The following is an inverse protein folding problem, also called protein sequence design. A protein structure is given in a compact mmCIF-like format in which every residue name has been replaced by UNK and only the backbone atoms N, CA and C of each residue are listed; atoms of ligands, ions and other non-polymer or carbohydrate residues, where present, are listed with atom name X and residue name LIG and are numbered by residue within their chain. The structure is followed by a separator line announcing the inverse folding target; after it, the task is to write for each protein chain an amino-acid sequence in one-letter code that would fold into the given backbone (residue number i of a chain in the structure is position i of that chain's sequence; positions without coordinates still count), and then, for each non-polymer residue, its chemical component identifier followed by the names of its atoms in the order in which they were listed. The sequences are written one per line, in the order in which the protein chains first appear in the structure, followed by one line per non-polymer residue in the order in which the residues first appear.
data_IF_084399079430
#
_entry.id   IF_084399079430
#
_cell.length_a   1.000
_cell.length_b   1.000
_cell.length_c   1.000
_cell.angle_alpha   90.00
_cell.angle_beta   90.00
_cell.angle_gamma   90.00
#
_symmetry.space_group_name_H-M   'P 1'
#
loop_
_entity.id
_entity.type
_entity.pdbx_description
1 polymer ?
#
# COMPACT_ATOMS: atom_id res chain seq x y z
N UNK A 1 17.01 -8.45 -6.50
CA UNK A 1 16.46 -9.22 -5.55
C UNK A 1 14.77 -9.51 -6.73
N UNK A 2 14.14 -10.67 -6.62
CA UNK A 2 13.02 -10.73 -7.07
C UNK A 2 11.97 -9.58 -6.67
N UNK A 3 10.69 -8.88 -7.27
CA UNK A 3 9.87 -8.01 -6.36
C UNK A 3 8.94 -8.82 -5.56
N UNK A 4 8.65 -8.88 -4.05
CA UNK A 4 7.55 -9.36 -3.30
C UNK A 4 6.42 -10.01 -3.59
N UNK A 5 5.85 -8.49 -4.33
CA UNK A 5 4.89 -8.66 -4.59
C UNK A 5 4.37 -9.95 -6.06
N UNK A 6 5.44 -9.82 -6.64
CA UNK A 6 5.32 -11.55 -7.68
C UNK A 6 5.91 -12.52 -6.86
N UNK A 7 6.03 -12.87 -5.53
CA UNK A 7 5.98 -13.96 -5.21
C UNK A 7 4.38 -14.56 -4.85
N UNK A 8 4.86 -16.52 -4.67
CA UNK A 8 3.36 -16.73 -4.07
C UNK A 8 3.44 -16.58 -3.00
N UNK A 9 1.90 -16.64 -2.39
CA UNK A 9 1.64 -16.39 -1.21
C UNK A 9 2.52 -17.43 -0.03
N UNK A 10 2.65 -18.67 -0.51
CA UNK A 10 3.85 -19.34 0.12
C UNK A 10 5.12 -18.96 0.19
N UNK A 11 5.39 -18.34 -0.45
CA UNK A 11 7.43 -17.85 -0.69
C UNK A 11 7.34 -16.38 0.16
N UNK A 12 6.01 -15.84 -0.11
CA UNK A 12 6.39 -14.57 0.74
C UNK A 12 5.92 -15.01 2.39
N UNK A 13 5.31 -15.77 2.57
CA UNK A 13 5.34 -16.36 4.22
C UNK A 13 6.37 -17.07 4.60
N UNK A 14 7.42 -17.78 3.89
CA UNK A 14 8.31 -18.52 4.26
C UNK A 14 9.29 -17.29 4.15
N UNK A 15 9.77 -16.63 3.44
CA UNK A 15 10.58 -15.27 3.19
C UNK A 15 10.34 -14.58 4.72
N UNK A 16 9.02 -14.18 5.29
CA UNK A 16 8.65 -13.83 6.34
C UNK A 16 9.17 -13.75 7.78
N UNK A 17 9.49 -15.20 7.79
CA UNK A 17 10.07 -16.14 9.04
C UNK A 17 11.30 -16.17 9.10
N UNK A 18 11.82 -15.43 7.95
CA UNK A 18 13.59 -15.66 7.84
C UNK A 18 13.86 -14.27 9.24
N UNK A 19 15.37 -14.56 9.27
CA UNK A 19 16.05 -13.40 9.84
C UNK A 19 16.34 -12.01 8.76
N UNK A 20 16.12 -12.61 7.92
CA UNK A 20 15.89 -11.16 6.65
C UNK A 20 15.13 -10.32 7.38
N UNK A 21 15.40 -9.16 7.08
CA UNK A 21 15.05 -7.61 7.34
C UNK A 21 13.75 -7.56 6.53
N UNK A 22 13.53 -8.21 5.54
CA UNK A 22 11.98 -8.30 4.81
C UNK A 22 11.81 -9.49 3.89
N UNK A 23 10.02 -9.82 4.14
CA UNK A 23 9.37 -8.55 3.91
C UNK A 23 9.15 -8.06 5.81
N UNK A 24 8.85 -6.67 5.94
CA UNK A 24 8.87 -5.95 7.12
C UNK A 24 6.82 -6.07 7.40
N UNK A 25 7.48 -5.24 8.39
CA UNK A 25 5.57 -4.81 9.19
C UNK A 25 4.84 -4.04 7.96
N UNK A 26 5.73 -3.16 7.41
CA UNK A 26 5.66 -2.40 6.69
C UNK A 26 4.79 -2.69 5.07
N UNK A 27 5.85 -3.53 4.74
CA UNK A 27 5.72 -4.50 3.41
C UNK A 27 4.22 -5.36 3.64
N UNK A 28 3.71 -5.65 4.76
CA UNK A 28 2.80 -6.57 5.36
C UNK A 28 1.22 -5.94 5.73
N UNK A 29 1.65 -4.59 6.12
CA UNK A 29 0.35 -3.52 6.05
C UNK A 29 -0.09 -3.30 4.84
N UNK A 30 0.62 -2.96 3.42
CA UNK A 30 0.54 -2.27 2.18
C UNK A 30 0.07 -3.63 1.76
N UNK A 31 0.35 -4.88 1.59
CA UNK A 31 -0.27 -6.23 1.22
C UNK A 31 -1.90 -6.51 1.78
N UNK A 32 -1.99 -6.43 3.13
CA UNK A 32 -2.79 -6.31 3.34
C UNK A 32 -4.15 -5.41 3.16
N UNK A 33 -3.98 -4.34 2.83
CA UNK A 33 -4.53 -3.37 2.10
C UNK A 33 -4.59 -3.23 0.84
N UNK A 34 -3.71 -3.98 -0.07
CA UNK A 34 -4.01 -4.10 -1.28
C UNK A 34 -5.24 -5.35 -1.58
N UNK A 35 -5.03 -6.48 -0.72
CA UNK A 35 -6.14 -7.56 -0.77
C UNK A 35 -7.43 -6.88 -0.29
N UNK A 36 -7.08 -6.29 0.83
CA UNK A 36 -8.68 -5.26 1.76
C UNK A 36 -9.61 -4.56 0.23
N UNK A 37 -8.51 -3.90 -0.39
CA UNK A 37 -8.86 -3.05 -1.56
C UNK A 37 -9.60 -3.75 -2.62
N UNK A 38 -8.84 -4.93 -3.15
CA UNK A 38 -9.31 -5.85 -3.83
C UNK A 38 -10.65 -6.18 -3.83
N UNK A 39 -10.87 -6.62 -2.44
CA UNK A 39 -12.18 -7.11 -2.08
C UNK A 39 -13.19 -6.12 -2.10
N UNK A 40 -13.07 -4.85 -2.07
CA UNK A 40 -14.18 -3.70 -2.26
C UNK A 40 -14.39 -3.57 -3.79
N UNK A 41 -13.38 -3.07 -4.86
CA UNK A 41 -13.68 -3.97 -6.54
C UNK A 41 -14.51 -4.92 -6.32
N UNK A 42 -14.24 -6.05 -5.79
CA UNK A 42 -15.04 -7.36 -6.03
C UNK A 42 -16.95 -7.12 -5.56
N UNK A 43 -16.64 -6.19 -4.70
CA UNK A 43 -18.29 -5.84 -4.21
C UNK A 43 -19.18 -5.17 -4.77
N UNK A 44 -17.95 -4.19 -5.35
CA UNK A 44 -18.38 -3.02 -6.68
C UNK A 44 -18.60 -3.83 -7.82
N UNK A 45 -18.11 -4.48 -8.53
CA UNK A 45 -18.45 -5.81 -9.40
C UNK A 45 -19.62 -6.33 -9.33
N UNK A 46 -19.82 -7.13 -8.26
CA UNK A 46 -21.29 -7.82 -7.84
C UNK A 46 -22.39 -6.75 -8.08
N UNK A 47 -22.02 -5.41 -7.60
CA UNK A 47 -22.82 -4.61 -8.16
C UNK A 47 -23.70 -4.49 -9.40
N UNK A 48 -22.96 -4.63 -10.41
CA UNK A 48 -23.28 -3.48 -11.92
C UNK A 48 -24.22 -4.84 -12.33
N UNK A 49 -24.04 -5.96 -11.94
CA UNK A 49 -25.26 -7.67 -12.55
C UNK A 49 -26.39 -6.89 -11.87
N UNK A 50 -26.75 -6.44 -10.88
CA UNK A 50 -27.97 -6.36 -10.02
C UNK A 50 -29.09 -5.35 -11.03
N UNK A 51 -30.19 -5.74 -10.43
CA UNK A 51 -31.36 -4.82 -11.29
C UNK A 51 -31.77 -3.53 -10.70
N UNK A 52 -31.42 -3.30 -9.67
CA UNK A 52 -31.38 -2.33 -9.01
C UNK A 52 -30.22 -1.40 -9.29
N UNK A 53 -29.27 -1.94 -10.14
CA UNK A 53 -27.62 -0.73 -10.26
C UNK A 53 -28.30 -0.18 -11.44
N UNK A 54 -28.82 -1.10 -12.76
CA UNK A 54 -29.53 -0.58 -13.73
C UNK A 54 -30.10 0.21 -13.77
N UNK A 55 -30.94 0.81 -12.76
CA UNK A 55 -32.32 1.86 -12.73
C UNK A 55 -31.78 2.75 -11.44
N UNK A 56 -30.76 3.31 -11.32
CA UNK A 56 -30.19 4.42 -11.04
C UNK A 56 -29.75 4.92 -11.98
N UNK A 57 -29.42 6.17 -11.64
CA UNK A 57 -29.06 7.62 -12.40
C UNK A 57 -28.02 7.68 -13.12
N UNK A 58 -27.29 8.02 -14.15
CA UNK A 58 -26.27 7.81 -14.66
C UNK A 58 -25.23 8.66 -13.78
N UNK A 59 -24.97 9.42 -13.29
CA UNK A 59 -24.69 10.37 -12.21
C UNK A 59 -23.47 9.53 -11.13
N UNK A 60 -24.56 8.55 -10.41
CA UNK A 60 -24.50 7.75 -9.56
C UNK A 60 -23.06 6.98 -10.20
N UNK A 61 -23.55 5.82 -11.26
CA UNK A 61 -22.99 4.87 -12.22
C UNK A 61 -21.52 5.52 -12.06
N UNK A 62 -21.49 7.15 -12.55
CA UNK A 62 -19.88 7.58 -12.98
C UNK A 62 -18.98 7.37 -11.82
N UNK A 63 -19.58 7.84 -10.61
CA UNK A 63 -19.42 7.82 -9.50
C UNK A 63 -18.83 6.44 -8.85
N UNK A 64 -19.29 5.50 -9.22
CA UNK A 64 -19.20 4.02 -8.97
C UNK A 64 -18.02 3.93 -9.84
N UNK A 65 -17.68 4.16 -10.92
CA UNK A 65 -16.89 4.35 -11.83
C UNK A 65 -15.27 5.06 -11.08
N UNK A 66 -15.94 6.16 -10.92
CA UNK A 66 -14.32 7.12 -10.56
C UNK A 66 -13.81 6.19 -8.82
N UNK A 67 -14.87 5.85 -8.30
CA UNK A 67 -14.60 4.83 -6.96
C UNK A 67 -13.44 3.54 -7.08
N UNK A 68 -13.86 2.90 -8.48
CA UNK A 68 -13.44 1.58 -8.96
C UNK A 68 -12.15 2.18 -9.18
N UNK A 69 -12.19 3.11 -10.38
CA UNK A 69 -10.40 3.55 -10.83
C UNK A 69 -9.33 3.89 -9.76
N UNK A 70 -10.02 4.77 -8.42
CA UNK A 70 -9.22 5.18 -7.73
C UNK A 70 -9.07 4.14 -6.62
N UNK A 71 -9.78 2.74 -6.32
CA UNK A 71 -9.11 1.81 -5.86
C UNK A 71 -8.14 1.16 -6.59
N UNK A 72 -8.51 0.67 -7.73
CA UNK A 72 -7.17 0.60 -8.41
C UNK A 72 -5.95 1.26 -8.55
N UNK A 73 -5.54 2.35 -8.34
CA UNK A 73 -4.59 3.07 -8.34
C UNK A 73 -4.18 3.11 -7.12
N UNK A 74 -5.17 2.81 -5.65
CA UNK A 74 -4.65 2.85 -4.51
C UNK A 74 -4.01 1.22 -4.56
N UNK A 75 -4.38 0.04 -5.29
CA UNK A 75 -3.57 -1.22 -5.41
C UNK A 75 -2.55 -1.23 -5.75
N UNK A 76 -2.41 -0.23 -6.74
CA UNK A 76 -1.21 -0.26 -7.20
C UNK A 76 0.12 0.80 -6.59
N UNK A 77 -0.42 1.70 -5.87
CA UNK A 77 0.75 2.46 -4.80
C UNK A 77 0.85 1.01 -3.68
N UNK A 78 -0.13 0.39 -2.86
CA UNK A 78 -0.10 -0.36 -1.84
C UNK A 78 1.53 -1.40 -2.66
N UNK A 79 0.57 -1.96 -3.94
CA UNK A 79 2.06 -3.20 -4.56
C UNK A 79 3.22 -2.38 -4.44
N UNK A 80 3.21 -1.56 -4.79
CA UNK A 80 4.79 -0.12 -4.56
C UNK A 80 5.50 -0.44 -3.19
N UNK A 81 4.46 0.09 -2.35
CA UNK A 81 5.34 0.03 -1.17
C UNK A 81 5.10 -1.13 -0.21
N UNK A 82 4.68 -2.56 -0.95
CA UNK A 82 5.39 -3.76 -0.44
C UNK A 82 6.91 -4.11 -1.00
N UNK A 83 6.86 -3.89 -2.22
CA UNK A 83 8.29 -3.77 -2.24
C UNK A 83 9.40 -2.79 -2.23
N UNK A 84 8.86 -1.62 -1.87
CA UNK A 84 9.71 -0.14 -0.92
C UNK A 84 10.28 -0.93 0.51
N UNK A 85 9.27 -1.09 1.02
CA UNK A 85 9.28 -1.17 1.93
C UNK A 85 10.70 -2.16 2.74
N UNK A 86 10.77 -3.44 1.78
CA UNK A 86 11.96 -4.14 2.05
C UNK A 86 13.42 -3.66 1.83
N UNK A 87 13.13 -2.44 0.93
CA UNK A 87 14.39 -1.91 0.36
C UNK A 87 14.61 -1.02 1.40
N UNK A 88 13.60 -0.11 2.06
CA UNK A 88 13.84 1.37 2.12
C UNK A 88 14.88 1.54 3.53
N UNK A 89 14.86 0.22 4.17
CA UNK A 89 16.02 0.15 5.22
C UNK A 89 17.76 0.38 4.35
N UNK A 90 17.69 -0.26 3.53
CA UNK A 90 18.87 -0.34 2.54
C UNK A 90 20.19 0.39 2.82
N UNK A 91 19.23 2.28 2.73
CA UNK A 91 20.08 3.36 2.64
C UNK A 91 20.75 3.50 4.01
N UNK A 92 19.65 2.84 4.97
CA UNK A 92 20.05 3.09 6.35
C UNK A 92 21.80 2.20 6.92
N UNK A 93 21.40 0.91 6.52
CA UNK A 93 22.45 -0.02 6.18
C UNK A 93 23.70 0.24 5.79
N UNK A 94 23.18 1.13 4.62
CA UNK A 94 24.97 1.32 3.67
C UNK A 94 25.49 3.12 4.52
N UNK A 95 24.88 3.65 5.00
CA UNK A 95 25.05 4.56 5.47
C UNK A 95 26.10 4.01 6.92
N UNK A 96 25.65 2.91 7.83
CA UNK A 96 26.07 2.53 9.21
C UNK A 96 27.28 1.62 8.67
N UNK A 97 27.99 1.52 7.28
CA UNK A 97 28.73 0.82 6.90
C UNK A 97 30.01 2.08 6.70
N UNK A 98 29.99 3.40 6.29
CA UNK A 98 30.62 4.16 6.20
C UNK A 98 31.25 4.41 7.40
N UNK A 99 32.93 4.98 6.96
CA UNK A 99 33.80 5.16 8.18
C UNK A 99 33.86 6.07 9.33
N UNK A 100 34.15 6.04 10.15
CA UNK A 100 33.86 7.06 11.72
C UNK A 100 35.31 7.01 12.36
N UNK A 101 36.48 7.68 11.67
CA UNK A 101 37.49 7.82 12.33
C UNK A 101 37.50 9.14 12.37
N UNK A 102 37.71 9.65 11.12
CA UNK A 102 37.63 11.34 11.89
C UNK A 102 36.17 11.89 11.68
N UNK A 103 36.80 13.29 12.34
CA UNK A 103 35.20 14.11 12.76
C UNK A 103 34.56 14.30 11.52
N UNK A 104 35.17 14.53 10.43
CA UNK A 104 34.60 14.62 8.90
C UNK A 104 33.74 13.32 8.43
N UNK A 105 34.53 12.02 8.45
CA UNK A 105 33.79 10.67 8.33
C UNK A 105 32.34 10.72 9.11
N UNK A 106 32.57 10.65 10.43
CA UNK A 106 31.42 10.94 11.37
C UNK A 106 30.22 11.92 10.87
N UNK A 107 30.59 12.75 10.58
CA UNK A 107 29.66 14.03 10.18
C UNK A 107 28.75 13.40 9.02
N UNK A 108 29.70 13.04 8.05
CA UNK A 108 28.84 12.65 6.82
C UNK A 108 28.03 11.35 7.22
N UNK A 109 28.64 10.69 7.82
CA UNK A 109 27.74 9.23 8.12
C UNK A 109 26.65 9.29 8.78
N UNK A 110 26.77 10.39 9.77
CA UNK A 110 25.87 11.28 10.84
C UNK A 110 24.20 11.38 9.60
N UNK A 111 24.83 12.47 8.76
CA UNK A 111 23.57 12.92 7.79
C UNK A 111 23.38 11.65 7.24
N UNK A 112 24.02 10.77 6.26
CA UNK A 112 23.78 9.93 5.08
C UNK A 112 22.16 9.12 6.15
N UNK A 113 22.62 8.54 7.71
CA UNK A 113 22.46 7.73 8.60
C UNK A 113 20.86 8.49 8.46
N UNK A 114 20.75 9.78 8.76
CA UNK A 114 19.39 10.42 8.75
C UNK A 114 18.48 10.23 7.70
N UNK A 115 19.22 11.00 6.63
CA UNK A 115 18.83 10.68 5.55
C UNK A 115 17.86 9.21 5.25
N UNK A 116 18.97 8.75 5.22
CA UNK A 116 18.51 7.04 5.18
C UNK A 116 16.86 6.54 6.08
N UNK A 117 17.38 7.01 7.21
CA UNK A 117 15.85 7.06 7.76
C UNK A 117 14.62 7.92 7.80
N UNK A 118 14.90 9.14 7.11
CA UNK A 118 13.85 10.22 6.39
C UNK A 118 13.45 9.32 4.98
N UNK A 119 14.07 8.18 4.61
CA UNK A 119 13.50 7.90 3.39
C UNK A 119 12.86 6.79 4.07
N UNK A 120 13.11 5.62 4.92
CA UNK A 120 12.64 4.63 5.49
C UNK A 120 11.21 5.30 6.33
N UNK A 121 11.40 5.98 6.61
CA UNK A 121 9.57 6.79 7.55
C UNK A 121 8.54 7.08 6.33
N UNK A 122 9.48 7.49 4.84
CA UNK A 122 7.82 7.73 3.90
C UNK A 122 7.39 6.68 3.24
N UNK A 123 7.76 5.35 3.62
CA UNK A 123 7.41 4.31 2.73
C UNK A 123 6.37 3.84 3.61
N UNK A 124 5.87 3.76 5.10
CA UNK A 124 4.94 3.64 5.99
C UNK A 124 4.00 4.90 6.20
N UNK A 125 4.39 5.76 5.67
CA UNK A 125 3.68 7.37 6.25
C UNK A 125 2.92 7.32 4.50
N UNK A 126 3.27 6.73 3.64
CA UNK A 126 2.90 6.47 2.09
C UNK A 126 1.96 5.88 2.18
N UNK A 127 2.06 4.67 2.81
CA UNK A 127 1.05 3.39 3.18
C UNK A 127 -0.47 3.89 3.98
N UNK A 128 0.04 4.55 5.12
CA UNK A 128 -1.04 5.13 5.98
C UNK A 128 -2.27 5.60 5.03
N UNK A 129 -1.05 6.38 4.51
CA UNK A 129 -2.08 7.81 3.42
C UNK A 129 -2.89 6.95 2.66
N UNK A 130 -2.20 6.41 2.03
CA UNK A 130 -3.14 5.33 1.05
C UNK A 130 -4.28 4.39 1.59
N UNK A 131 -4.28 3.63 2.56
CA UNK A 131 -5.37 3.41 3.36
C UNK A 131 -6.34 4.25 3.91
N UNK A 132 -5.35 5.61 4.39
CA UNK A 132 -6.77 6.28 4.79
C UNK A 132 -8.06 6.79 3.59
N UNK A 133 -7.30 7.01 2.58
CA UNK A 133 -7.65 7.60 1.49
C UNK A 133 -8.85 6.06 1.04
N UNK A 134 -8.52 5.14 0.87
CA UNK A 134 -9.15 3.65 0.59
C UNK A 134 -10.29 3.87 1.57
N UNK A 135 -9.93 4.24 3.06
CA UNK A 135 -11.01 4.36 4.06
C UNK A 135 -12.41 5.02 3.55
N UNK A 136 -11.99 6.55 3.01
CA UNK A 136 -13.00 7.62 2.54
C UNK A 136 -13.90 7.21 1.76
N UNK A 137 -13.17 6.76 0.25
CA UNK A 137 -13.69 6.21 -0.59
C UNK A 137 -14.84 5.09 0.00
N UNK A 138 -13.90 4.22 0.64
CA UNK A 138 -15.00 2.91 1.20
C UNK A 138 -16.36 3.57 1.96
N UNK A 139 -16.29 4.47 2.70
CA UNK A 139 -17.15 5.34 3.44
C UNK A 139 -18.19 5.90 2.26
N UNK A 140 -17.79 6.87 1.15
CA UNK A 140 -18.43 7.12 0.12
C UNK A 140 -19.45 5.73 -0.32
N UNK A 141 -18.29 4.64 -1.00
CA UNK A 141 -18.66 3.63 -1.56
C UNK A 141 -20.29 3.07 -0.17
N UNK A 142 -20.24 2.63 0.67
CA UNK A 142 -21.22 2.49 1.43
C UNK A 142 -22.42 3.31 1.38
N UNK A 143 -22.50 4.93 1.07
CA UNK A 143 -23.30 6.18 0.85
C UNK A 143 -23.85 5.64 -0.30
N UNK A 144 -23.71 5.09 -1.15
CA UNK A 144 -23.79 5.25 -2.31
C UNK A 144 -24.44 3.51 -2.76
N UNK A 145 -24.00 2.77 -1.86
CA UNK A 145 -24.31 1.20 -2.10
C UNK A 145 -25.74 1.40 -1.64
N UNK A 146 -26.29 1.99 -0.04
CA UNK A 146 -27.37 2.40 0.48
C UNK A 146 -28.55 2.77 -0.49
N UNK A 147 -28.20 3.35 -1.19
CA UNK A 147 -29.18 4.61 -2.14
C UNK A 147 -29.59 3.17 -2.72
N UNK A 148 -29.25 2.53 -3.71
CA UNK A 148 -29.24 1.07 -4.86
C UNK A 148 -29.88 -0.16 -4.10
N UNK A 149 -29.22 -0.65 -2.84
CA UNK A 149 -29.33 -1.83 -2.30
C UNK A 149 -30.57 -2.01 -1.52
N UNK A 150 -31.55 -2.81 -1.44
CA UNK A 150 -32.80 -2.65 -0.98
C UNK A 150 -32.70 -3.03 0.62
N UNK A 151 -31.25 -2.90 1.24
CA UNK A 151 -31.22 -3.03 2.89
C UNK A 151 -31.10 -1.66 3.67
#
# INVERSE_FOLDING_TARGET
MDKLINLSLENYLENAKTKEPYPGGGSVAAYVGAVGTALSIMVLNLSYDKKSYKEIDESIKTKLEDLKASFDKDIELLKKYVDEDASSFGGVLDALKLPKETEEEKKIRSEKIQDGYKYALEVPLGTARTLNNILNNLDLFRKIWYSFSNY
#
